data_IF_157068198114
#
_entry.id   IF_157068198114
#
_cell.length_a   1.000
_cell.length_b   1.000
_cell.length_c   1.000
_cell.angle_alpha   90.00
_cell.angle_beta   90.00
_cell.angle_gamma   90.00
#
_symmetry.space_group_name_H-M   'P 1'
#
loop_
_entity.id
_entity.type
_entity.pdbx_description
1 polymer ?
#
# COMPACT_ATOMS: atom_id res chain seq x y z
N UNK A 1 -3.07 8.60 11.07
CA UNK A 1 -3.94 8.03 9.89
C UNK A 1 -4.80 9.47 8.84
N UNK A 2 -3.69 9.56 8.39
CA UNK A 2 -3.98 10.65 7.22
C UNK A 2 -4.73 9.60 5.88
N UNK A 3 -6.45 9.99 5.69
CA UNK A 3 -6.54 9.32 4.53
C UNK A 3 -5.93 10.49 3.29
N UNK A 4 -5.76 10.53 2.71
CA UNK A 4 -5.18 10.96 1.53
C UNK A 4 -5.35 10.56 0.05
N UNK A 5 -6.88 10.51 0.23
CA UNK A 5 -7.84 10.08 -0.96
C UNK A 5 -8.88 10.77 -1.40
N UNK A 6 -8.41 12.44 -1.62
CA UNK A 6 -9.30 13.17 -2.14
C UNK A 6 -9.01 14.38 -3.57
N UNK A 7 -9.07 13.49 -4.63
CA UNK A 7 -9.06 14.28 -5.65
C UNK A 7 -7.98 15.26 -6.50
N UNK A 8 -7.20 14.38 -6.97
CA UNK A 8 -6.34 14.92 -8.42
C UNK A 8 -6.58 15.91 -9.36
N UNK A 9 -6.55 16.94 -9.10
CA UNK A 9 -7.04 17.89 -10.41
C UNK A 9 -5.68 19.57 -9.81
N UNK A 10 -5.05 19.83 -8.71
CA UNK A 10 -4.22 20.67 -8.73
C UNK A 10 -3.17 20.48 -7.34
N UNK A 11 -3.17 19.51 -6.93
CA UNK A 11 -2.68 19.05 -5.78
C UNK A 11 -1.44 18.41 -6.27
N UNK A 12 -0.75 17.92 -7.35
CA UNK A 12 0.08 16.73 -7.83
C UNK A 12 1.05 17.02 -7.21
N UNK A 13 2.23 18.34 -7.74
CA UNK A 13 3.42 18.57 -7.10
C UNK A 13 3.75 18.52 -5.69
N UNK A 14 2.41 18.67 -4.54
CA UNK A 14 3.06 18.27 -3.36
C UNK A 14 2.81 17.20 -3.26
N UNK A 15 2.05 16.20 -3.20
CA UNK A 15 1.50 15.16 -3.39
C UNK A 15 2.81 14.42 -3.42
N UNK A 16 3.82 14.51 -5.20
CA UNK A 16 4.97 13.74 -5.72
C UNK A 16 5.98 14.58 -4.53
N UNK A 17 6.05 15.44 -3.87
CA UNK A 17 7.18 15.66 -3.41
C UNK A 17 6.97 15.03 -2.40
N UNK A 18 6.03 14.96 -1.29
CA UNK A 18 6.00 14.03 0.05
C UNK A 18 6.07 12.97 -0.25
N UNK A 19 5.79 12.27 -1.71
CA UNK A 19 6.10 10.56 -1.76
C UNK A 19 7.95 10.67 -1.79
N UNK A 20 8.23 11.63 -2.55
CA UNK A 20 9.77 11.38 -2.92
C UNK A 20 10.83 11.35 -1.53
N UNK A 21 9.82 11.75 -0.41
CA UNK A 21 10.61 12.03 0.41
C UNK A 21 10.16 10.50 1.53
N UNK A 22 9.52 9.86 0.85
CA UNK A 22 8.70 8.34 1.65
C UNK A 22 9.31 7.25 1.39
N UNK A 23 10.12 6.68 2.10
CA UNK A 23 10.61 5.17 0.94
C UNK A 23 9.30 4.19 1.74
N UNK A 24 8.84 4.11 2.65
CA UNK A 24 7.39 3.37 2.76
C UNK A 24 6.22 3.94 3.48
N UNK A 25 5.30 3.62 3.02
CA UNK A 25 3.84 4.08 3.25
C UNK A 25 2.70 2.98 3.20
N UNK A 26 2.15 3.12 4.30
CA UNK A 26 0.96 2.41 4.69
C UNK A 26 -0.27 2.71 4.54
N UNK A 27 -1.02 1.92 3.34
CA UNK A 27 -2.35 2.45 3.18
C UNK A 27 -3.72 1.55 3.67
N UNK A 28 -4.83 1.77 4.05
CA UNK A 28 -5.47 1.45 4.68
C UNK A 28 -7.25 1.71 3.26
N UNK A 29 -8.04 1.13 3.24
CA UNK A 29 -9.24 1.15 2.52
C UNK A 29 -8.90 1.62 1.21
N UNK A 30 -7.89 1.17 0.35
CA UNK A 30 -7.87 1.23 -0.94
C UNK A 30 -9.34 1.16 -2.39
N UNK A 31 -9.68 0.93 -2.22
CA UNK A 31 -10.97 0.78 -2.58
C UNK A 31 -10.59 -0.10 -4.00
N UNK A 32 -9.31 -0.72 -4.17
CA UNK A 32 -8.68 -1.38 -5.20
C UNK A 32 -9.14 -2.36 -5.49
N UNK A 33 -9.32 -3.19 -6.74
CA UNK A 33 -9.86 -4.33 -7.06
C UNK A 33 -8.85 -4.55 -8.45
N UNK A 34 -8.65 -6.12 -8.96
CA UNK A 34 -7.91 -6.47 -10.20
C UNK A 34 -8.31 -5.97 -10.93
N UNK A 35 -8.59 -5.05 -11.13
CA UNK A 35 -8.88 -4.16 -12.23
C UNK A 35 -8.51 -2.66 -12.39
N UNK A 36 -8.44 -2.22 -11.03
CA UNK A 36 -7.51 -1.14 -10.74
C UNK A 36 -6.13 -0.93 -11.02
N UNK A 37 -6.03 0.27 -12.39
CA UNK A 37 -4.93 0.25 -12.79
C UNK A 37 -3.90 1.43 -12.08
N UNK A 38 -3.64 1.29 -10.66
CA UNK A 38 -2.77 2.62 -10.16
C UNK A 38 -1.33 2.18 -9.87
N UNK A 39 -0.39 3.14 -10.74
CA UNK A 39 0.78 3.22 -10.29
C UNK A 39 1.49 4.86 -9.86
N UNK A 40 2.34 4.65 -9.09
CA UNK A 40 3.40 6.22 -8.77
C UNK A 40 4.40 5.73 -9.56
N UNK A 41 5.19 6.44 -10.30
CA UNK A 41 6.77 6.13 -10.69
C UNK A 41 7.89 6.51 -9.12
N UNK A 42 8.19 5.57 -10.12
CA UNK A 42 9.39 5.27 -8.61
C UNK A 42 8.79 4.70 -7.58
N UNK A 43 8.22 3.83 -7.59
CA UNK A 43 7.83 3.14 -6.71
C UNK A 43 6.71 1.82 -6.97
N UNK A 44 7.21 0.55 -6.08
CA UNK A 44 6.60 -0.69 -5.81
C UNK A 44 5.37 -0.25 -5.07
N UNK A 45 4.25 -1.21 -5.67
CA UNK A 45 3.25 -1.14 -4.93
C UNK A 45 2.68 -2.54 -4.64
N UNK A 46 2.13 -2.96 -3.19
CA UNK A 46 2.10 -4.43 -3.02
C UNK A 46 0.66 -4.19 -2.84
N UNK A 47 -0.72 -5.48 -2.83
CA UNK A 47 -1.84 -4.85 -2.33
C UNK A 47 -2.62 -5.79 -1.83
N UNK A 48 -3.58 -5.94 -1.00
CA UNK A 48 -3.84 -7.06 -0.78
C UNK A 48 -5.86 -6.24 -1.00
N UNK A 49 -6.24 -6.64 -2.17
CA UNK A 49 -7.94 -6.43 -2.47
C UNK A 49 -8.64 -7.25 -1.71
N UNK A 50 -9.93 -7.02 -1.27
CA UNK A 50 -11.20 -7.83 -0.64
C UNK A 50 -11.23 -9.28 -1.58
N UNK A 51 -11.60 -10.16 -0.73
CA UNK A 51 -11.61 -11.58 -1.59
C UNK A 51 -12.57 -11.45 -2.78
N UNK A 52 -13.78 -10.84 -2.72
CA UNK A 52 -14.60 -10.72 -3.55
C UNK A 52 -14.41 -9.73 -4.94
N UNK A 53 -13.20 -8.96 -4.90
CA UNK A 53 -12.90 -8.13 -5.72
C UNK A 53 -13.85 -6.75 -6.67
N UNK A 54 -14.35 -6.19 -4.98
CA UNK A 54 -15.03 -5.19 -5.21
C UNK A 54 -14.14 -3.80 -4.14
N UNK A 55 -14.99 -2.84 -4.82
CA UNK A 55 -14.16 -1.61 -4.16
C UNK A 55 -14.59 -0.95 -2.68
N UNK A 56 -14.82 -1.55 -1.58
CA UNK A 56 -14.76 -0.99 -0.42
C UNK A 56 -14.33 -1.20 0.77
N UNK A 57 -13.09 -2.33 0.45
CA UNK A 57 -11.93 -2.56 0.99
C UNK A 57 -10.64 -2.38 0.71
N UNK A 58 -9.99 -3.39 1.55
CA UNK A 58 -8.26 -3.31 0.95
C UNK A 58 -7.39 -2.49 1.59
N UNK A 59 -5.77 -2.76 1.25
CA UNK A 59 -4.53 -2.18 2.09
C UNK A 59 -3.68 -2.49 0.83
N UNK A 60 -2.93 -1.40 0.83
CA UNK A 60 -1.32 -1.54 -0.11
C UNK A 60 -0.41 -1.20 0.97
N UNK A 61 0.95 -1.21 0.05
CA UNK A 61 2.26 -1.16 0.78
C UNK A 61 2.85 -0.30 -0.33
N UNK A 62 3.18 1.08 -0.18
CA UNK A 62 3.86 1.80 -1.64
C UNK A 62 5.09 1.45 -0.82
N UNK A 63 6.02 1.55 -1.44
CA UNK A 63 7.70 1.42 -1.55
C UNK A 63 8.83 1.78 -2.21
N UNK A 64 9.79 2.76 -2.08
CA UNK A 64 11.11 2.85 -3.01
C UNK A 64 11.44 1.55 -3.60
N UNK A 65 12.00 1.50 -4.60
CA UNK A 65 12.49 0.08 -5.11
C UNK A 65 14.04 0.29 -4.19
N UNK A 66 14.75 1.32 -4.00
CA UNK A 66 15.99 1.22 -3.52
C UNK A 66 15.89 0.75 -1.83
N UNK A 67 15.11 0.20 -1.69
CA UNK A 67 14.59 -0.33 -0.13
C UNK A 67 14.94 -1.71 -0.35
N UNK A 68 15.81 -2.52 0.08
CA UNK A 68 15.82 -3.82 -0.12
C UNK A 68 14.61 -4.98 0.38
N UNK A 69 13.50 -5.51 -0.04
CA UNK A 69 12.16 -6.38 0.39
C UNK A 69 12.10 -7.46 0.01
N UNK A 70 11.45 -8.49 0.45
CA UNK A 70 11.19 -9.82 0.18
C UNK A 70 9.52 -9.66 0.10
N UNK A 71 8.76 -9.84 -0.46
CA UNK A 71 7.13 -9.89 -0.51
C UNK A 71 6.66 -11.49 0.33
N UNK A 72 5.83 -11.38 1.41
CA UNK A 72 5.35 -12.32 2.06
C UNK A 72 4.09 -12.36 1.89
N UNK A 73 2.83 -13.73 1.65
CA UNK A 73 1.91 -13.42 1.27
C UNK A 73 0.69 -12.71 1.92
N UNK A 74 0.11 -12.35 0.76
CA UNK A 74 -1.11 -11.47 1.45
C UNK A 74 -2.29 -12.14 2.03
N UNK A 75 -3.05 -11.19 3.20
CA UNK A 75 -4.27 -11.60 3.72
C UNK A 75 -5.28 -10.87 3.22
N UNK A 76 -6.00 -12.02 3.10
CA UNK A 76 -7.38 -11.84 1.65
C UNK A 76 -8.54 -12.47 2.34
N UNK A 77 -8.97 -11.88 3.72
CA UNK A 77 -10.20 -12.96 4.23
C UNK A 77 -11.15 -11.39 4.30
N UNK A 78 -12.31 -11.95 4.45
CA UNK A 78 -13.65 -11.20 4.65
C UNK A 78 -13.44 -10.09 5.49
N UNK A 79 -12.76 -10.70 6.55
CA UNK A 79 -12.65 -9.98 8.02
C UNK A 79 -11.38 -9.42 8.33
N UNK A 80 -10.46 -9.36 7.20
CA UNK A 80 -8.81 -8.75 7.32
C UNK A 80 -8.15 -8.61 6.11
N UNK A 81 -8.08 -7.62 5.41
CA UNK A 81 -6.99 -7.39 4.24
C UNK A 81 -5.66 -7.14 4.76
N UNK A 82 -4.58 -7.90 4.46
CA UNK A 82 -3.12 -7.10 4.81
C UNK A 82 -2.20 -7.42 3.36
N UNK A 83 -1.89 -6.31 3.28
CA UNK A 83 -0.53 -6.12 2.46
C UNK A 83 0.46 -6.71 3.03
N UNK A 84 1.26 -7.28 2.63
CA UNK A 84 2.92 -7.97 3.80
C UNK A 84 3.74 -7.58 3.15
N UNK A 85 5.18 -7.03 3.45
CA UNK A 85 6.14 -7.37 2.84
C UNK A 85 7.50 -7.51 4.20
N UNK A 86 8.45 -8.11 3.78
CA UNK A 86 9.72 -8.11 4.84
C UNK A 86 10.84 -7.15 4.87
N UNK A 87 11.55 -6.40 5.12
CA UNK A 87 12.47 -5.20 4.86
C UNK A 87 13.67 -5.79 5.61
N UNK A 88 14.88 -5.57 5.85
CA UNK A 88 16.26 -5.72 6.30
C UNK A 88 16.56 -4.37 7.19
N UNK A 89 16.68 -4.16 8.25
CA UNK A 89 17.27 -3.27 8.66
C UNK A 89 18.15 -3.44 9.68
N UNK A 90 19.53 -2.68 9.38
CA UNK A 90 20.73 -3.15 10.15
C UNK A 90 20.79 -5.09 10.19
N UNK A 91 21.34 -5.94 9.02
CA UNK A 91 20.98 -7.17 8.98
C UNK A 91 19.69 -8.06 9.80
N UNK A 92 18.68 -7.59 10.18
CA UNK A 92 17.44 -7.79 10.77
C UNK A 92 16.67 -7.42 9.90
N UNK A 93 15.60 -9.19 9.57
CA UNK A 93 14.64 -9.12 8.82
C UNK A 93 13.51 -8.58 10.25
N UNK A 94 12.32 -7.57 9.31
CA UNK A 94 11.49 -6.62 9.72
C UNK A 94 10.27 -7.05 9.08
N UNK A 95 8.95 -7.40 9.61
CA UNK A 95 8.05 -7.66 8.74
C UNK A 95 6.78 -6.92 8.80
N UNK A 96 6.09 -5.97 7.36
CA UNK A 96 5.78 -4.75 8.21
C UNK A 96 4.04 -5.24 6.95
N UNK A 97 3.06 -5.10 7.82
CA UNK A 97 2.03 -5.11 7.03
C UNK A 97 1.01 -3.96 6.85
N UNK A 98 0.68 -3.65 5.78
CA UNK A 98 -0.52 -2.39 5.51
C UNK A 98 -1.94 -3.41 5.69
N UNK A 99 -2.86 -3.14 6.83
CA UNK A 99 -4.08 -3.81 7.26
C UNK A 99 -5.41 -2.60 6.90
N UNK A 100 -6.62 -3.59 6.42
CA UNK A 100 -8.09 -2.96 6.79
C UNK A 100 -8.48 -4.44 7.41
N UNK A 101 -9.62 -3.47 8.36
CA UNK A 101 -10.18 -4.31 8.95
C UNK A 101 -11.53 -3.71 9.11
N UNK A 102 -12.57 -4.38 8.50
CA UNK A 102 -14.06 -3.72 8.89
C UNK A 102 -14.54 -3.44 10.19
N UNK A 103 -15.52 -2.43 10.37
CA UNK A 103 -15.55 -1.97 11.02
C UNK A 103 -17.12 -2.82 11.60
#
# INVERSE_FOLDING_TARGET
MISLIRRFSTENVLLSFIFNLLDLALISETHFTTNTKFSIPGYNIITSNHPDNTSHAGAAIIIKPSLLYTTIPNIQENYLQAAILSIKLNHIPITIAATYCPP
#
